data_IF_074560523600
#
_entry.id   IF_074560523600
#
_cell.length_a   1.000
_cell.length_b   1.000
_cell.length_c   1.000
_cell.angle_alpha   90.00
_cell.angle_beta   90.00
_cell.angle_gamma   90.00
#
_symmetry.space_group_name_H-M   'P 1'
#
loop_
_entity.id
_entity.type
_entity.pdbx_description
1 polymer ?
#
# COMPACT_ATOMS: atom_id res chain seq x y z
N UNK A 1 1.21 -8.87 -1.95
CA UNK A 1 0.51 -10.11 -1.93
C UNK A 1 -0.79 -9.67 -1.13
N UNK A 2 -0.13 -8.91 0.26
CA UNK A 2 -1.72 -8.65 1.29
C UNK A 2 -2.44 -7.37 0.71
N UNK A 3 -1.58 -6.52 0.24
CA UNK A 3 -2.25 -5.57 -0.45
C UNK A 3 -2.65 -5.43 -1.67
N UNK A 4 -3.24 -6.28 -2.15
CA UNK A 4 -3.56 -6.62 -3.83
C UNK A 4 -4.85 -7.46 -3.53
N UNK A 5 -6.23 -7.38 -4.62
CA UNK A 5 -7.11 -8.38 -4.67
C UNK A 5 -6.69 -10.00 -4.62
N UNK A 6 -7.22 -10.38 -4.67
CA UNK A 6 -6.89 -12.07 -4.61
C UNK A 6 -5.23 -12.50 -4.58
N UNK A 7 -4.83 -12.41 -3.59
CA UNK A 7 -3.49 -12.30 -2.87
C UNK A 7 -3.19 -13.89 -2.72
N UNK A 8 -3.99 -14.79 -2.83
CA UNK A 8 -3.48 -16.25 -3.10
C UNK A 8 -2.91 -16.72 -4.50
N UNK A 9 -3.75 -16.11 -5.35
CA UNK A 9 -3.71 -16.28 -6.86
C UNK A 9 -2.31 -15.26 -6.86
N UNK A 10 -2.42 -14.18 -6.84
CA UNK A 10 -1.05 -13.34 -6.81
C UNK A 10 0.12 -14.11 -6.50
N UNK A 11 0.26 -14.93 -5.10
CA UNK A 11 0.97 -15.61 -4.44
C UNK A 11 1.60 -17.11 -5.04
N UNK A 12 0.74 -17.71 -5.85
CA UNK A 12 0.60 -18.34 -6.64
C UNK A 12 1.29 -18.30 -8.07
N UNK A 13 1.13 -17.13 -8.52
CA UNK A 13 1.37 -16.53 -9.80
C UNK A 13 3.08 -16.25 -9.61
N UNK A 14 3.13 -15.35 -8.23
CA UNK A 14 4.48 -15.50 -7.99
C UNK A 14 5.82 -16.54 -7.94
N UNK A 15 5.54 -17.98 -7.26
CA UNK A 15 5.90 -19.25 -7.49
C UNK A 15 6.04 -19.76 -8.53
N UNK A 16 5.51 -19.42 -9.78
CA UNK A 16 5.56 -19.98 -11.12
C UNK A 16 6.28 -19.11 -12.15
N UNK A 17 7.31 -18.14 -11.36
CA UNK A 17 7.95 -16.95 -11.99
C UNK A 17 9.63 -18.23 -12.06
N UNK A 18 10.32 -18.02 -13.49
CA UNK A 18 11.39 -18.41 -13.81
C UNK A 18 12.71 -17.86 -12.78
N UNK A 19 12.66 -16.44 -11.72
CA UNK A 19 13.34 -15.83 -11.31
C UNK A 19 12.43 -14.58 -10.78
N UNK A 20 13.00 -14.16 -9.54
CA UNK A 20 12.27 -13.02 -9.08
C UNK A 20 13.53 -12.49 -8.07
N UNK A 21 13.51 -11.00 -8.28
CA UNK A 21 14.37 -10.58 -7.36
C UNK A 21 13.72 -9.60 -6.79
N UNK A 22 13.77 -9.04 -5.69
CA UNK A 22 13.03 -8.37 -4.31
C UNK A 22 14.43 -7.27 -3.83
N UNK A 23 13.97 -5.95 -3.61
CA UNK A 23 14.13 -4.96 -3.23
C UNK A 23 13.69 -4.66 -1.93
N UNK A 24 13.78 -4.79 -0.65
CA UNK A 24 13.32 -5.48 0.45
C UNK A 24 14.01 -5.47 1.53
N UNK A 25 13.94 -5.40 2.62
CA UNK A 25 14.70 -5.43 4.33
C UNK A 25 14.02 -6.52 5.11
N UNK A 26 12.52 -6.84 4.79
CA UNK A 26 11.85 -8.47 5.14
C UNK A 26 11.89 -9.59 4.48
N UNK A 27 11.55 -10.10 4.57
CA UNK A 27 11.46 -11.76 4.19
C UNK A 27 9.66 -11.73 4.39
N UNK A 28 9.08 -11.04 3.87
CA UNK A 28 7.61 -11.52 3.87
C UNK A 28 6.89 -11.84 2.86
N UNK A 29 5.50 -11.70 2.88
CA UNK A 29 4.77 -12.54 2.10
C UNK A 29 4.78 -12.61 0.82
N UNK A 30 5.56 -11.57 0.37
CA UNK A 30 5.73 -11.06 -1.47
C UNK A 30 7.21 -11.69 -1.35
N UNK A 31 8.36 -11.35 -0.67
CA UNK A 31 9.81 -11.76 -0.79
C UNK A 31 9.60 -13.27 -0.89
N UNK A 32 9.42 -13.98 -0.03
CA UNK A 32 9.34 -15.18 0.19
C UNK A 32 9.87 -15.96 -1.37
N UNK A 33 9.36 -15.49 -2.16
CA UNK A 33 8.80 -15.89 -3.24
C UNK A 33 10.03 -15.80 -4.54
N UNK A 34 11.06 -14.78 -4.12
CA UNK A 34 12.08 -14.39 -4.72
C UNK A 34 14.05 -15.22 -4.30
N UNK A 35 14.35 -15.40 -5.30
CA UNK A 35 15.83 -16.35 -5.56
C UNK A 35 16.68 -15.22 -4.89
N UNK A 36 16.46 -13.88 -5.29
CA UNK A 36 17.28 -13.15 -4.53
C UNK A 36 16.43 -11.56 -4.26
N UNK A 37 17.07 -11.57 -2.71
CA UNK A 37 16.66 -10.27 -2.17
C UNK A 37 17.54 -9.20 -1.85
N UNK A 38 17.58 -8.18 -2.44
CA UNK A 38 19.05 -7.42 -1.92
C UNK A 38 17.83 -5.67 -0.88
N UNK A 39 18.58 -6.19 0.13
CA UNK A 39 18.22 -5.30 1.34
C UNK A 39 18.77 -3.72 0.80
N UNK A 40 17.92 -2.76 1.16
CA UNK A 40 18.73 -1.45 1.11
C UNK A 40 18.43 -1.06 2.53
N UNK A 41 18.85 0.21 2.84
CA UNK A 41 19.16 1.28 3.80
C UNK A 41 17.97 1.58 3.92
N UNK A 42 17.80 1.72 5.83
CA UNK A 42 16.55 2.31 5.92
C UNK A 42 16.33 3.96 5.72
N UNK A 43 15.34 4.42 5.94
CA UNK A 43 14.79 6.02 5.96
C UNK A 43 15.85 6.91 6.85
N UNK A 44 16.31 6.01 7.47
CA UNK A 44 17.74 6.94 8.36
C UNK A 44 18.85 7.20 8.42
N UNK A 45 19.10 6.54 7.45
CA UNK A 45 20.20 6.22 6.40
C UNK A 45 20.70 6.89 5.20
N UNK A 46 19.66 7.90 5.20
CA UNK A 46 19.70 8.59 3.24
C UNK A 46 18.73 9.49 3.65
N UNK A 47 19.35 10.72 3.04
CA UNK A 47 18.95 11.99 2.51
C UNK A 47 17.64 12.38 2.37
N UNK A 48 16.62 12.99 2.59
CA UNK A 48 15.31 13.00 2.07
C UNK A 48 14.92 14.81 2.03
N UNK A 49 14.52 15.16 0.21
CA UNK A 49 13.93 15.78 -0.39
C UNK A 49 12.30 15.72 -0.78
N UNK A 50 11.16 16.24 0.17
CA UNK A 50 10.06 15.81 -0.45
C UNK A 50 9.46 16.57 -1.60
N UNK A 51 9.62 16.10 -2.71
CA UNK A 51 9.13 16.41 -4.24
C UNK A 51 7.87 16.82 -4.28
N UNK A 52 7.11 15.59 -3.64
CA UNK A 52 5.46 15.15 -3.52
C UNK A 52 4.17 15.87 -2.77
N UNK A 53 4.65 15.92 -1.36
CA UNK A 53 3.92 16.44 -0.23
C UNK A 53 3.87 17.46 0.04
N UNK A 54 4.74 18.38 -0.34
CA UNK A 54 5.19 19.52 0.01
C UNK A 54 4.02 20.67 -1.18
N UNK A 55 3.56 19.89 -2.12
CA UNK A 55 2.42 20.53 -2.69
C UNK A 55 1.28 20.81 -2.00
N UNK A 56 1.02 19.66 -0.88
CA UNK A 56 -0.17 20.15 0.01
C UNK A 56 0.43 20.77 1.59
N UNK A 57 1.26 21.18 1.70
CA UNK A 57 2.05 22.18 2.30
C UNK A 57 0.45 23.83 2.29
N UNK A 58 0.50 24.23 3.47
CA UNK A 58 -0.68 25.46 3.52
C UNK A 58 0.34 26.70 3.10
N UNK A 59 1.56 26.55 2.80
CA UNK A 59 2.47 27.63 2.31
C UNK A 59 3.21 26.70 1.36
N UNK A 60 3.81 27.52 0.70
CA UNK A 60 5.22 27.45 -0.43
C UNK A 60 6.43 27.15 0.46
N UNK A 61 6.86 25.96 0.41
CA UNK A 61 7.50 25.62 1.44
C UNK A 61 9.18 24.26 1.14
N UNK A 62 10.20 24.48 1.42
CA UNK A 62 11.38 23.65 0.83
C UNK A 62 11.74 22.54 2.10
N UNK A 63 12.31 21.60 2.56
CA UNK A 63 12.89 20.96 3.79
C UNK A 63 13.80 20.02 2.96
N UNK A 64 15.54 20.08 3.62
CA UNK A 64 16.23 19.26 3.06
C UNK A 64 16.80 18.05 4.49
N UNK A 65 16.46 17.13 4.42
CA UNK A 65 16.70 16.19 5.89
C UNK A 65 17.77 15.19 5.51
N UNK A 66 19.02 15.90 6.01
CA UNK A 66 20.65 14.74 5.96
C UNK A 66 20.20 13.37 6.55
N UNK A 67 20.52 12.27 6.02
CA UNK A 67 20.74 11.28 6.94
C UNK A 67 21.18 11.32 8.27
N UNK A 68 20.40 10.61 9.33
CA UNK A 68 20.69 10.33 10.80
C UNK A 68 21.68 9.78 11.43
N UNK A 69 21.85 8.58 10.32
CA UNK A 69 23.04 7.22 10.78
C UNK A 69 23.87 7.04 9.36
N UNK A 70 24.97 7.20 9.57
CA UNK A 70 25.90 6.69 8.20
C UNK A 70 25.78 5.17 7.82
N UNK A 71 25.54 4.91 6.27
CA UNK A 71 25.02 3.61 5.80
C UNK A 71 26.48 2.72 6.60
N UNK A 72 26.29 1.34 6.73
CA UNK A 72 27.29 1.07 6.36
C UNK A 72 27.96 0.42 5.63
N UNK A 73 29.50 -0.40 5.97
CA UNK A 73 30.18 0.09 4.15
C UNK A 73 29.68 -1.49 3.66
N UNK A 74 29.23 -1.44 2.27
CA UNK A 74 29.29 -2.49 1.20
C UNK A 74 27.42 -2.10 1.22
N UNK A 75 26.81 -1.47 2.42
CA UNK A 75 25.32 -1.47 2.32
C UNK A 75 24.08 -0.26 0.61
N UNK A 76 23.96 -0.56 0.41
CA UNK A 76 23.55 0.35 -0.98
C UNK A 76 21.93 0.62 -0.68
N UNK A 77 21.76 2.20 -1.24
CA UNK A 77 20.40 2.97 -0.87
C UNK A 77 19.69 2.30 -1.52
N UNK A 78 18.17 1.86 -1.81
CA UNK A 78 17.61 1.56 -3.10
C UNK A 78 17.93 2.15 -4.20
N UNK A 79 17.41 3.27 -4.26
CA UNK A 79 17.72 4.19 -5.72
C UNK A 79 19.68 3.60 -6.18
N UNK A 80 20.62 3.25 -5.22
CA UNK A 80 21.36 3.10 -5.86
C UNK A 80 21.36 1.37 -6.55
N UNK A 81 21.15 0.47 -6.03
CA UNK A 81 20.12 -0.43 -6.55
C UNK A 81 19.67 -0.32 -7.92
N UNK A 82 18.60 0.38 -8.04
CA UNK A 82 18.12 0.13 -9.26
C UNK A 82 18.92 0.72 -10.41
N UNK A 83 19.90 1.74 -9.81
CA UNK A 83 20.97 2.18 -10.80
C UNK A 83 21.70 1.73 -11.35
N UNK A 84 22.08 0.52 -10.62
CA UNK A 84 23.21 -0.48 -11.14
C UNK A 84 22.45 -1.50 -12.05
N UNK A 85 21.10 -1.87 -11.31
CA UNK A 85 20.56 -3.01 -12.68
C UNK A 85 19.92 -1.71 -13.83
N UNK A 86 20.05 -0.86 -13.83
CA UNK A 86 19.38 -0.13 -15.09
C UNK A 86 20.65 0.41 -15.95
N UNK A 87 21.59 0.37 -14.88
CA UNK A 87 23.08 0.80 -15.65
C UNK A 87 23.76 -0.68 -16.80
N UNK A 88 23.41 -1.50 -15.99
CA UNK A 88 24.28 -2.67 -16.67
C UNK A 88 22.91 -3.73 -17.89
N UNK A 89 21.32 -3.03 -17.39
CA UNK A 89 20.55 -3.32 -18.22
C UNK A 89 20.89 -2.48 -19.92
N UNK A 90 20.70 -1.32 -19.45
CA UNK A 90 21.06 -0.55 -20.49
C UNK A 90 22.64 -0.67 -21.41
N UNK A 91 23.45 -0.76 -20.68
CA UNK A 91 24.62 -1.44 -21.67
C UNK A 91 24.62 -2.85 -22.29
N UNK A 92 23.56 -3.54 -22.15
CA UNK A 92 23.35 -4.76 -22.64
C UNK A 92 22.65 -4.42 -24.16
N UNK A 93 21.20 -3.53 -23.69
CA UNK A 93 20.17 -3.27 -24.82
C UNK A 93 20.75 -2.32 -25.68
N UNK A 94 21.84 -1.35 -25.22
CA UNK A 94 22.26 -0.18 -26.07
C UNK A 94 23.73 -0.52 -26.45
N UNK A 95 23.63 -2.17 -26.48
CA UNK A 95 25.39 -2.25 -26.76
C UNK A 95 25.43 -1.95 -28.95
N UNK A 96 24.83 -1.83 -29.55
CA UNK A 96 24.76 -1.05 -30.72
C UNK A 96 24.87 0.44 -30.99
N UNK A 97 24.41 1.32 -30.12
CA UNK A 97 24.46 2.34 -29.67
C UNK A 97 25.91 3.27 -30.33
N UNK A 98 26.40 4.24 -30.89
CA UNK A 98 27.91 5.00 -30.85
C UNK A 98 28.42 5.01 -29.05
N UNK A 99 29.58 4.93 -28.78
CA UNK A 99 30.04 5.10 -27.73
C UNK A 99 29.93 6.25 -27.08
N UNK A 100 29.64 7.22 -27.51
CA UNK A 100 29.04 8.87 -27.36
C UNK A 100 27.96 8.59 -26.35
N UNK A 101 27.32 8.62 -27.05
CA UNK A 101 25.54 8.11 -26.66
C UNK A 101 25.53 7.03 -25.51
N UNK A 102 26.29 6.10 -25.68
CA UNK A 102 26.52 5.32 -24.29
C UNK A 102 27.46 5.65 -23.03
N UNK A 103 28.21 6.56 -23.18
CA UNK A 103 28.88 7.13 -22.23
C UNK A 103 27.54 8.29 -21.59
N UNK A 104 27.52 9.00 -22.46
CA UNK A 104 26.17 10.30 -21.35
C UNK A 104 25.25 9.50 -20.96
N UNK A 105 24.75 8.60 -21.24
CA UNK A 105 23.63 7.66 -20.81
C UNK A 105 23.74 7.25 -19.64
N UNK A 106 25.12 6.60 -19.28
CA UNK A 106 25.75 6.34 -18.03
C UNK A 106 26.19 7.40 -17.57
N UNK A 107 26.77 8.29 -17.44
CA UNK A 107 26.88 9.63 -16.53
C UNK A 107 25.60 10.12 -16.11
N UNK A 108 24.46 10.28 -17.00
CA UNK A 108 22.96 10.69 -16.64
C UNK A 108 22.37 9.45 -15.53
N UNK A 109 22.72 8.47 -15.89
CA UNK A 109 22.13 7.18 -14.61
C UNK A 109 22.89 7.27 -13.15
N UNK A 110 24.23 7.69 -13.41
CA UNK A 110 24.89 7.48 -12.22
C UNK A 110 24.60 9.45 -11.41
N UNK A 111 24.23 9.97 -12.03
CA UNK A 111 23.79 10.99 -11.08
C UNK A 111 22.99 10.46 -10.06
N UNK A 112 23.37 10.78 -8.23
CA UNK A 112 22.57 10.94 -7.64
C UNK A 112 21.54 11.65 -7.05
N UNK A 113 20.50 11.17 -6.29
CA UNK A 113 19.10 12.07 -6.48
C UNK A 113 19.67 13.74 -5.55
N UNK A 114 20.24 13.40 -4.25
CA UNK A 114 20.57 15.11 -4.29
C UNK A 114 21.63 15.60 -5.01
N UNK A 115 22.36 15.50 -5.57
CA UNK A 115 22.62 16.11 -6.98
C UNK A 115 21.64 16.52 -7.72
N UNK A 116 20.74 15.61 -8.68
CA UNK A 116 19.84 16.17 -9.14
C UNK A 116 18.27 16.95 -8.68
N UNK A 117 18.19 17.34 -6.86
CA UNK A 117 17.93 18.12 -6.46
C UNK A 117 18.15 19.29 -6.23
N UNK A 118 19.64 19.06 -6.11
CA UNK A 118 20.38 20.47 -6.20
C UNK A 118 20.73 21.21 -7.21
N UNK A 119 20.61 20.71 -8.66
CA UNK A 119 20.39 21.04 -9.83
C UNK A 119 18.78 21.81 -9.80
N UNK A 120 18.23 21.00 -9.92
CA UNK A 120 16.49 21.07 -9.61
C UNK A 120 16.31 22.82 -9.00
N UNK A 121 16.99 22.88 -7.77
CA UNK A 121 16.96 23.88 -7.17
C UNK A 121 17.80 25.13 -7.46
N UNK A 122 19.09 25.13 -7.88
CA UNK A 122 19.40 26.50 -9.11
C UNK A 122 18.80 26.44 -10.06
N UNK A 123 18.02 25.69 -10.80
CA UNK A 123 17.05 25.85 -12.20
C UNK A 123 16.12 26.97 -11.45
N UNK A 124 15.22 26.57 -10.64
CA UNK A 124 14.01 27.16 -9.93
C UNK A 124 14.21 28.03 -9.23
N UNK A 125 15.61 28.64 -8.58
CA UNK A 125 16.34 30.08 -8.47
C UNK A 125 15.57 30.45 -7.02
N UNK A 126 14.58 29.67 -6.52
CA UNK A 126 13.86 30.51 -5.26
C UNK A 126 14.42 30.05 -3.92
N UNK A 127 15.75 28.43 -3.59
CA UNK A 127 16.16 28.30 -3.03
C UNK A 127 17.46 27.52 -3.41
N UNK A 128 18.66 27.86 -2.46
CA UNK A 128 19.46 26.66 -2.83
C UNK A 128 19.45 25.42 -1.82
N UNK A 129 20.64 24.88 -2.21
CA UNK A 129 20.85 23.36 -1.40
C UNK A 129 21.59 23.81 -0.04
N UNK A 130 22.20 24.94 -0.44
CA UNK A 130 23.35 25.17 0.68
C UNK A 130 22.37 26.28 1.96
N UNK A 131 21.20 26.88 1.46
CA UNK A 131 20.26 27.46 2.11
C UNK A 131 19.16 26.25 2.95
N UNK A 132 18.73 25.24 2.31
CA UNK A 132 18.04 24.16 3.22
C UNK A 132 18.89 23.58 3.91
N UNK A 133 20.22 23.55 3.75
CA UNK A 133 21.20 22.77 4.71
C UNK A 133 21.34 23.49 6.16
N UNK A 134 21.32 24.97 6.32
CA UNK A 134 21.68 26.40 6.97
C UNK A 134 20.29 25.83 7.67
N UNK A 135 18.64 25.46 7.36
CA UNK A 135 17.51 26.09 7.70
C UNK A 135 16.70 24.27 7.73
N UNK A 136 17.28 23.47 8.59
CA UNK A 136 16.82 22.27 9.13
C UNK A 136 15.71 22.35 9.56
N UNK A 137 15.25 23.10 9.67
CA UNK A 137 13.44 23.44 10.21
C UNK A 137 12.98 23.75 9.04
N UNK A 138 13.27 24.11 7.25
CA UNK A 138 13.27 24.22 6.14
C UNK A 138 12.66 25.33 6.32
N UNK A 139 12.82 26.12 4.98
CA UNK A 139 12.66 27.27 4.44
C UNK A 139 11.16 27.74 3.66
N UNK A 140 10.80 28.76 4.03
CA UNK A 140 9.29 29.25 3.88
C UNK A 140 9.85 30.04 2.19
N UNK A 141 9.18 29.64 1.38
CA UNK A 141 9.01 30.15 -0.13
C UNK A 141 7.84 31.32 -0.53
N UNK A 142 7.21 31.71 0.86
CA UNK A 142 5.79 32.72 1.00
C UNK A 142 4.72 31.81 0.63
N UNK A 143 3.29 32.85 0.55
CA UNK A 143 2.28 32.17 0.22
C UNK A 143 1.83 31.21 -0.86
N UNK A 144 1.09 30.24 -0.71
CA UNK A 144 0.53 30.00 -2.15
C UNK A 144 -1.15 30.58 -2.46
N UNK A 145 -0.52 30.89 -3.64
CA UNK A 145 -1.39 31.76 -4.90
C UNK A 145 -2.55 31.26 -5.41
N UNK A 146 -3.62 31.47 -5.66
CA UNK A 146 -4.55 30.63 -6.90
C UNK A 146 -3.53 30.70 -8.43
N UNK A 147 -3.73 29.77 -8.96
CA UNK A 147 -2.76 29.32 -10.34
C UNK A 147 -3.63 29.06 -10.97
N UNK A 148 -5.06 29.12 -11.26
CA UNK A 148 -6.32 28.44 -11.99
C UNK A 148 -6.49 30.01 -12.45
N UNK A 149 -7.28 30.24 -13.73
CA UNK A 149 -6.89 28.65 -14.85
C UNK A 149 -5.34 28.58 -15.53
N UNK A 150 -4.80 29.56 -15.48
CA UNK A 150 -3.71 29.60 -15.81
C UNK A 150 -2.73 27.99 -15.87
N UNK A 151 -2.34 27.37 -13.99
CA UNK A 151 -1.94 26.37 -14.90
C UNK A 151 -2.79 24.91 -15.35
N UNK A 152 -3.82 25.16 -15.47
CA UNK A 152 -4.76 24.06 -16.83
C UNK A 152 -3.78 23.99 -17.86
N UNK A 153 -4.00 22.41 -18.24
CA UNK A 153 -3.45 21.79 -19.02
C UNK A 153 -4.19 21.49 -20.44
N UNK A 154 -6.01 21.73 -20.00
CA UNK A 154 -6.83 21.46 -20.84
C UNK A 154 -6.41 22.69 -22.09
N UNK A 155 -6.44 22.42 -23.25
CA UNK A 155 -6.94 23.40 -24.43
C UNK A 155 -7.27 24.83 -24.56
N UNK A 156 -8.92 24.61 -23.50
CA UNK A 156 -9.57 25.89 -23.65
C UNK A 156 -9.54 26.30 -21.84
N UNK A 157 -8.55 26.15 -20.98
CA UNK A 157 -8.35 26.54 -19.92
C UNK A 157 -9.51 26.23 -19.03
N UNK A 158 -10.66 25.45 -19.07
CA UNK A 158 -11.45 24.71 -18.26
C UNK A 158 -11.20 23.53 -17.90
N UNK A 159 -12.05 23.51 -16.50
CA UNK A 159 -12.79 22.07 -16.39
C UNK A 159 -13.43 21.36 -16.75
N UNK A 160 -12.85 20.11 -17.34
CA UNK A 160 -14.59 19.26 -17.63
C UNK A 160 -15.06 18.43 -16.65
N UNK A 161 -16.25 18.96 -16.37
CA UNK A 161 -17.19 18.68 -15.29
C UNK A 161 -17.74 17.27 -15.34
N UNK A 162 -17.76 16.92 -17.19
CA UNK A 162 -18.05 15.75 -17.36
C UNK A 162 -17.71 14.67 -18.38
N UNK A 163 -16.26 14.03 -18.36
CA UNK A 163 -15.69 14.09 -19.40
C UNK A 163 -16.32 12.83 -20.31
N UNK A 164 -16.44 12.68 -20.91
CA UNK A 164 -17.02 11.49 -21.73
C UNK A 164 -16.41 10.07 -21.34
N UNK A 165 -15.18 9.59 -20.93
CA UNK A 165 -15.24 8.38 -20.40
C UNK A 165 -16.03 7.96 -18.96
N UNK A 166 -16.01 9.11 -18.22
CA UNK A 166 -16.48 8.77 -16.86
C UNK A 166 -18.68 8.67 -17.23
N UNK A 167 -18.87 9.65 -17.86
CA UNK A 167 -20.51 9.70 -18.58
C UNK A 167 -20.63 8.26 -19.12
N UNK A 168 -19.52 8.05 -20.15
CA UNK A 168 -19.79 6.52 -20.40
C UNK A 168 -20.16 5.16 -19.41
N UNK A 169 -19.31 5.60 -17.89
CA UNK A 169 -19.16 4.63 -17.36
C UNK A 169 -20.38 4.46 -16.14
N UNK A 170 -20.88 5.27 -16.61
CA UNK A 170 -22.38 5.43 -15.88
C UNK A 170 -23.34 4.23 -15.82
N UNK A 171 -23.34 4.05 -16.84
CA UNK A 171 -24.05 2.76 -17.55
C UNK A 171 -23.62 1.35 -16.59
N UNK A 172 -22.13 1.04 -16.17
CA UNK A 172 -21.57 -0.06 -15.67
C UNK A 172 -21.97 0.17 -14.64
N UNK A 173 -22.14 1.06 -13.72
CA UNK A 173 -22.28 1.43 -12.71
C UNK A 173 -23.78 1.48 -12.00
N UNK A 174 -24.96 1.29 -13.27
CA UNK A 174 -26.02 1.32 -12.85
C UNK A 174 -26.79 -0.63 -12.92
N UNK A 175 -25.68 -0.66 -13.67
CA UNK A 175 -25.94 -2.06 -13.79
C UNK A 175 -25.19 -3.29 -12.34
N UNK A 176 -23.93 -2.48 -12.24
CA UNK A 176 -22.88 -3.38 -10.87
C UNK A 176 -23.21 -2.90 -9.48
N UNK A 177 -23.96 -1.88 -9.45
CA UNK A 177 -24.64 -1.57 -7.88
C UNK A 177 -25.02 -3.13 -7.44
N UNK A 178 -24.17 -3.14 -5.97
CA UNK A 178 -24.58 -4.74 -5.37
C UNK A 178 -25.65 -4.40 -4.52
N UNK A 179 -26.98 -5.06 -5.16
CA UNK A 179 -27.94 -5.31 -4.35
C UNK A 179 -27.74 -6.75 -3.59
N UNK A 180 -27.55 -6.58 -2.49
CA UNK A 180 -27.03 -7.91 -1.74
C UNK A 180 -28.64 -9.11 -1.85
N UNK A 181 -27.82 -10.26 -2.28
CA UNK A 181 -28.95 -10.73 -1.90
C UNK A 181 -29.52 -11.49 -0.94
N UNK A 182 -31.02 -11.75 -1.22
CA UNK A 182 -30.96 -12.31 0.60
C UNK A 182 -29.83 -13.20 1.41
N UNK A 183 -29.73 -12.64 2.53
CA UNK A 183 -28.33 -13.25 3.53
C UNK A 183 -27.15 -12.93 3.53
N UNK A 184 -26.88 -12.26 2.13
CA UNK A 184 -25.76 -11.37 1.71
C UNK A 184 -25.43 -10.25 2.66
N UNK A 185 -24.26 -10.09 2.95
CA UNK A 185 -23.73 -8.89 3.85
C UNK A 185 -23.00 -8.40 2.87
N UNK A 186 -22.66 -6.97 3.05
CA UNK A 186 -21.72 -5.99 1.92
C UNK A 186 -20.82 -5.99 2.87
N UNK A 187 -19.14 -6.28 2.47
CA UNK A 187 -17.69 -6.23 2.93
C UNK A 187 -17.05 -4.72 2.77
N UNK A 188 -17.02 -4.25 3.82
CA UNK A 188 -15.90 -3.12 3.46
C UNK A 188 -14.66 -3.15 4.09
N UNK A 189 -13.51 -2.79 3.62
CA UNK A 189 -12.38 -2.18 4.86
C UNK A 189 -12.29 -1.55 5.92
N UNK A 190 -11.73 -1.99 6.59
CA UNK A 190 -11.65 -0.49 7.37
C UNK A 190 -9.86 -0.59 7.60
N UNK A 191 -9.13 0.77 7.72
CA UNK A 191 -7.82 1.48 8.40
C UNK A 191 -7.79 1.64 9.45
N UNK A 192 -6.62 1.22 10.20
CA UNK A 192 -5.94 1.82 11.31
C UNK A 192 -4.96 2.26 10.94
N UNK A 193 -4.82 4.09 11.63
CA UNK A 193 -3.56 5.04 11.09
C UNK A 193 -2.29 4.21 11.74
N UNK A 194 -2.13 3.03 12.96
CA UNK A 194 -1.02 2.58 13.41
C UNK A 194 0.09 1.46 12.73
N UNK A 195 -1.06 0.89 12.05
CA UNK A 195 -1.11 -0.44 11.19
C UNK A 195 -0.03 -0.11 9.18
N UNK A 196 -0.48 1.19 8.84
CA UNK A 196 0.45 2.15 8.03
C UNK A 196 0.43 0.58 6.74
N UNK A 197 -1.09 0.22 6.40
CA UNK A 197 -1.23 -1.25 5.23
C UNK A 197 -0.70 -2.26 6.52
N UNK A 198 0.33 -2.24 6.21
CA UNK A 198 0.91 -3.89 7.08
C UNK A 198 2.06 -3.37 7.59
N UNK A 199 3.17 -2.25 6.81
CA UNK A 199 4.32 -2.21 7.29
C UNK A 199 4.88 -2.20 8.80
N UNK A 200 3.64 -1.86 10.23
CA UNK A 200 4.31 -1.39 10.69
C UNK A 200 3.66 -2.79 12.03
N UNK A 201 3.24 -3.93 11.30
CA UNK A 201 2.83 -4.95 12.07
C UNK A 201 3.87 -6.12 12.24
N UNK A 202 5.34 -5.70 11.98
CA UNK A 202 6.03 -6.37 12.94
C UNK A 202 7.30 -5.34 14.02
N UNK A 203 6.55 -4.32 14.10
CA UNK A 203 7.13 -3.54 15.21
C UNK A 203 6.01 -3.85 16.39
N UNK A 204 6.38 -4.05 17.91
CA UNK A 204 5.27 -4.52 19.04
C UNK A 204 4.85 -3.05 19.40
N UNK A 205 5.48 -1.91 19.51
CA UNK A 205 4.59 -1.09 19.68
C UNK A 205 3.47 -0.46 19.58
N UNK A 206 3.34 -0.89 17.89
CA UNK A 206 2.52 -0.09 17.18
C UNK A 206 1.67 -1.30 17.21
N UNK A 207 1.26 -2.25 17.35
CA UNK A 207 0.78 -3.74 17.33
C UNK A 207 -0.08 -3.79 18.77
N UNK A 208 0.49 -3.66 19.82
CA UNK A 208 -0.01 -3.52 21.30
C UNK A 208 -1.47 -3.05 21.27
N UNK A 209 -2.08 -3.29 22.62
CA UNK A 209 -3.39 -2.64 23.20
C UNK A 209 -4.38 -3.40 22.48
N UNK A 210 -5.91 -3.27 22.19
CA UNK A 210 -6.98 -4.01 21.80
C UNK A 210 -7.07 -4.42 20.71
N UNK A 211 -6.98 -5.86 20.67
CA UNK A 211 -7.26 -6.82 19.07
C UNK A 211 -8.27 -5.72 17.83
N UNK A 212 -8.25 -5.82 16.87
CA UNK A 212 -8.59 -4.59 16.06
C UNK A 212 -8.52 -5.81 14.69
N UNK A 213 -8.35 -7.11 14.88
CA UNK A 213 -8.24 -8.01 13.67
C UNK A 213 -9.60 -8.64 13.23
N UNK A 214 -10.52 -8.14 14.64
CA UNK A 214 -12.06 -9.12 14.20
C UNK A 214 -12.69 -8.22 13.43
N UNK A 215 -13.70 -9.16 12.74
CA UNK A 215 -14.69 -8.78 11.70
C UNK A 215 -15.75 -8.13 12.63
N UNK A 216 -16.31 -6.87 12.60
CA UNK A 216 -17.05 -5.98 13.02
C UNK A 216 -18.50 -6.15 12.47
N UNK A 217 -19.34 -6.43 13.35
CA UNK A 217 -20.83 -7.03 12.66
C UNK A 217 -21.65 -6.61 13.70
N UNK A 218 -23.00 -5.52 12.75
CA UNK A 218 -24.31 -5.11 13.52
C UNK A 218 -24.75 -6.13 14.41
N UNK A 219 -24.95 -6.36 15.57
CA UNK A 219 -26.17 -7.11 16.77
C UNK A 219 -27.25 -7.04 16.13
N UNK A 220 -27.16 -6.68 15.26
CA UNK A 220 -29.25 -7.13 14.64
C UNK A 220 -28.54 -8.18 13.60
N UNK A 221 -27.35 -8.31 12.88
CA UNK A 221 -27.13 -9.04 11.81
C UNK A 221 -26.83 -10.69 12.87
N UNK A 222 -25.77 -10.53 13.53
CA UNK A 222 -25.73 -11.54 14.47
C UNK A 222 -26.94 -12.24 15.20
N UNK A 223 -27.66 -11.37 15.79
CA UNK A 223 -28.86 -12.19 16.07
C UNK A 223 -29.78 -13.20 15.36
N UNK A 224 -29.79 -12.44 13.95
CA UNK A 224 -30.33 -13.09 12.56
C UNK A 224 -29.64 -14.45 11.96
N UNK A 225 -28.85 -14.37 12.64
CA UNK A 225 -27.87 -15.62 11.83
C UNK A 225 -27.24 -16.66 13.15
N UNK A 226 -27.68 -16.19 14.56
CA UNK A 226 -27.67 -17.07 15.19
C UNK A 226 -25.65 -16.95 15.84
N UNK A 227 -24.98 -16.04 15.63
CA UNK A 227 -24.18 -15.57 16.12
C UNK A 227 -23.60 -15.02 16.71
N UNK A 228 -22.67 -14.85 17.83
CA UNK A 228 -22.39 -14.50 19.70
C UNK A 228 -21.69 -13.71 19.08
N UNK A 229 -21.20 -12.00 19.63
CA UNK A 229 -19.89 -11.54 20.08
C UNK A 229 -18.66 -13.02 20.62
N UNK A 230 -17.62 -12.67 20.15
CA UNK A 230 -16.33 -13.36 19.75
C UNK A 230 -16.37 -15.17 19.39
N UNK A 231 -17.67 -15.36 18.94
CA UNK A 231 -18.09 -16.46 18.10
C UNK A 231 -16.94 -16.78 16.69
N UNK A 232 -15.98 -17.74 16.02
CA UNK A 232 -15.35 -17.78 14.93
C UNK A 232 -16.16 -17.74 14.23
N UNK A 233 -16.22 -17.36 13.33
CA UNK A 233 -17.13 -17.14 11.58
C UNK A 233 -16.02 -17.44 10.67
N UNK A 234 -16.83 -17.99 9.53
CA UNK A 234 -16.29 -18.02 7.92
C UNK A 234 -17.02 -17.10 7.03
N UNK A 235 -15.89 -16.30 6.49
CA UNK A 235 -16.84 -15.28 5.81
C UNK A 235 -16.52 -15.88 4.11
N UNK A 236 -17.14 -15.63 3.73
CA UNK A 236 -16.90 -16.41 2.03
C UNK A 236 -17.73 -15.37 0.64
N UNK A 237 -16.61 -14.88 -0.20
CA UNK A 237 -16.86 -14.25 -1.14
C UNK A 237 -16.85 -15.14 -2.32
N UNK A 238 -16.87 -14.11 -3.87
CA UNK A 238 -16.66 -15.52 -5.08
C UNK A 238 -15.62 -15.88 -5.05
N UNK A 239 -14.12 -15.21 -4.27
CA UNK A 239 -12.86 -15.81 -4.59
C UNK A 239 -12.41 -16.39 -3.66
N UNK A 240 -13.13 -16.31 -2.68
CA UNK A 240 -12.24 -17.18 -1.52
C UNK A 240 -13.29 -17.01 -0.02
N UNK A 241 -12.23 -17.75 1.18
CA UNK A 241 -12.88 -17.30 2.07
C UNK A 241 -12.07 -17.25 3.08
N UNK A 242 -11.92 -16.97 4.12
CA UNK A 242 -11.50 -16.74 5.52
C UNK A 242 -12.23 -16.53 6.83
N UNK A 243 -11.36 -17.79 8.36
CA UNK A 243 -12.36 -17.47 9.30
C UNK A 243 -11.22 -16.40 9.81
N UNK A 244 -12.40 -15.75 11.25
CA UNK A 244 -12.25 -15.01 11.88
C UNK A 244 -13.26 -14.72 12.98
N UNK A 245 -12.66 -14.34 14.17
CA UNK A 245 -13.40 -14.00 15.11
C UNK A 245 -14.70 -12.42 14.82
N UNK A 246 -15.77 -12.87 15.40
CA UNK A 246 -16.46 -11.55 15.20
C UNK A 246 -16.57 -11.00 16.55
N UNK A 247 -16.76 -9.11 16.18
CA UNK A 247 -16.73 -8.73 17.07
C UNK A 247 -18.44 -7.73 16.81
N UNK A 248 -19.04 -7.75 17.82
CA UNK A 248 -20.17 -6.91 18.08
C UNK A 248 -20.09 -5.29 17.84
N UNK A 249 -20.85 -4.53 16.61
CA UNK A 249 -20.31 -3.26 16.42
C UNK A 249 -21.81 -2.93 16.71
N UNK A 250 -22.27 -1.58 17.57
CA UNK A 250 -23.15 -0.96 17.24
C UNK A 250 -23.51 0.11 16.09
N UNK A 251 -22.30 0.91 15.96
CA UNK A 251 -21.78 1.56 15.02
C UNK A 251 -21.79 1.34 13.59
N UNK A 252 -22.05 -0.29 13.73
CA UNK A 252 -21.76 -0.97 11.89
C UNK A 252 -23.43 -0.86 11.66
N UNK A 253 -23.73 -0.32 10.51
CA UNK A 253 -24.54 -0.25 9.64
C UNK A 253 -25.18 -2.04 9.60
N UNK A 254 -26.29 -2.08 9.49
CA UNK A 254 -27.32 -3.40 9.40
C UNK A 254 -27.02 -3.92 7.79
N UNK A 255 -26.53 -5.21 7.61
CA UNK A 255 -26.00 -5.56 6.28
C UNK A 255 -24.95 -5.83 5.70
N UNK A 256 -23.57 -4.67 6.74
CA UNK A 256 -22.86 -4.31 6.50
C UNK A 256 -21.69 -4.80 7.16
N UNK A 257 -20.37 -5.35 6.66
CA UNK A 257 -19.38 -6.06 8.02
C UNK A 257 -18.51 -5.39 7.43
N UNK A 258 -17.08 -5.15 8.48
CA UNK A 258 -16.25 -4.50 8.30
C UNK A 258 -15.03 -5.83 8.73
N UNK A 259 -13.84 -5.81 7.89
CA UNK A 259 -12.54 -6.60 8.47
C UNK A 259 -11.60 -5.46 7.84
N UNK A 260 -10.00 -5.25 8.75
CA UNK A 260 -9.47 -4.68 8.67
C UNK A 260 -8.29 -5.07 7.38
N UNK A 261 -7.47 -4.22 6.69
CA UNK A 261 -6.80 -4.10 5.60
C UNK A 261 -4.91 -4.54 6.57
N UNK A 262 -4.21 -5.35 5.55
CA UNK A 262 -3.39 -5.49 6.06
C UNK A 262 -2.74 -6.71 6.65
N UNK A 263 -3.62 -7.39 7.37
CA UNK A 263 -2.78 -8.73 8.38
C UNK A 263 -2.99 -10.12 7.47
N UNK A 264 -2.78 -10.68 8.34
CA UNK A 264 -2.72 -12.56 7.32
C UNK A 264 -1.35 -12.82 7.05
N UNK A 265 -0.41 -12.45 8.44
CA UNK A 265 1.05 -12.62 8.06
C UNK A 265 1.29 -14.23 8.70
N UNK A 266 0.43 -14.90 9.00
CA UNK A 266 0.58 -16.22 9.36
C UNK A 266 0.64 -17.18 7.56
N UNK A 267 2.37 -16.73 7.32
CA UNK A 267 2.40 -17.60 5.79
C UNK A 267 3.97 -17.87 6.09
N UNK A 268 3.63 -19.63 5.67
CA UNK A 268 4.75 -20.24 5.97
C UNK A 268 5.85 -19.97 4.79
N UNK A 269 7.73 -20.05 5.13
CA UNK A 269 8.26 -19.57 4.48
C UNK A 269 8.80 -18.05 4.46
N UNK A 270 7.83 -16.93 5.47
CA UNK A 270 8.41 -15.86 6.24
C UNK A 270 9.01 -15.33 7.39
N UNK A 271 10.02 -14.61 7.68
CA UNK A 271 10.80 -14.07 8.62
C UNK A 271 10.33 -13.05 9.42
N UNK A 272 9.34 -12.85 9.70
CA UNK A 272 8.82 -11.45 9.98
C UNK A 272 8.24 -12.37 11.38
N UNK A 273 9.25 -11.80 12.48
CA UNK A 273 8.98 -13.04 13.88
C UNK A 273 7.83 -12.44 14.64
N UNK A 274 7.78 -10.78 14.80
CA UNK A 274 6.59 -10.22 15.36
C UNK A 274 5.13 -10.05 14.75
N UNK A 275 5.66 -9.58 13.93
CA UNK A 275 3.72 -9.95 12.67
C UNK A 275 3.25 -11.25 12.36
N UNK A 276 4.34 -12.31 12.69
CA UNK A 276 3.69 -13.78 12.67
C UNK A 276 2.50 -14.13 13.42
N UNK A 277 3.14 -13.53 14.59
CA UNK A 277 1.96 -13.74 16.19
C UNK A 277 1.01 -12.64 16.12
N UNK A 278 0.66 -11.35 15.48
CA UNK A 278 -0.25 -10.94 15.26
C UNK A 278 -1.28 -11.14 14.64
N UNK A 279 -2.57 -11.88 15.57
CA UNK A 279 -3.76 -12.41 15.03
C UNK A 279 -4.48 -11.32 13.99
N UNK A 280 -5.22 -12.03 13.07
CA UNK A 280 -6.00 -12.00 11.53
C UNK A 280 -5.64 -12.25 10.20
N UNK A 281 -6.80 -12.03 9.42
CA UNK A 281 -6.93 -12.61 8.25
C UNK A 281 -6.32 -11.53 7.24
N UNK A 282 -6.08 -12.19 5.50
CA UNK A 282 -5.97 -11.21 4.84
C UNK A 282 -7.91 -10.84 4.28
N UNK A 283 -7.93 -9.67 4.16
CA UNK A 283 -9.16 -9.44 3.53
C UNK A 283 -9.34 -9.35 1.98
N UNK A 284 -8.16 -9.00 1.52
CA UNK A 284 -7.50 -9.19 0.46
C UNK A 284 -8.01 -10.44 -0.70
N UNK A 285 -7.75 -11.68 0.67
CA UNK A 285 -8.35 -13.60 0.14
C UNK A 285 -9.80 -13.16 -0.28
N UNK A 286 -10.67 -12.03 0.17
CA UNK A 286 -11.66 -12.23 -0.27
C UNK A 286 -12.56 -11.06 -1.25
N UNK A 287 -11.34 -10.14 -1.86
CA UNK A 287 -11.66 -8.82 -2.70
C UNK A 287 -11.23 -9.81 -4.19
N UNK A 288 -12.31 -9.17 -5.19
CA UNK A 288 -12.17 -9.76 -6.55
C UNK A 288 -11.25 -9.06 -7.45
N UNK A 289 -10.47 -9.69 -7.82
CA UNK A 289 -9.49 -8.83 -9.28
C UNK A 289 -10.49 -8.73 -10.02
N UNK A 290 -11.83 -9.26 -10.78
CA UNK A 290 -12.17 -8.85 -11.68
C UNK A 290 -13.27 -7.42 -11.99
N UNK A 291 -13.39 -7.17 -10.31
CA UNK A 291 -14.42 -5.61 -9.92
C UNK A 291 -13.47 -4.49 -10.04
N UNK A 292 -13.29 -4.30 -11.50
CA UNK A 292 -12.36 -3.18 -11.94
C UNK A 292 -13.30 -1.90 -12.18
N UNK A 293 -12.87 -0.13 -11.76
CA UNK A 293 -13.13 0.87 -12.61
C UNK A 293 -12.62 0.63 -14.29
N UNK A 294 -13.21 1.66 -14.79
CA UNK A 294 -12.44 2.09 -16.01
C UNK A 294 -11.30 2.28 -16.36
N UNK A 295 -10.67 2.95 -14.73
CA UNK A 295 -9.17 3.60 -14.81
C UNK A 295 -8.39 2.14 -14.42
N UNK A 296 -8.90 0.76 -13.81
CA UNK A 296 -8.44 -0.14 -14.13
C UNK A 296 -8.43 0.16 -12.09
N UNK A 297 -8.77 0.48 -11.35
CA UNK A 297 -9.06 0.74 -9.77
C UNK A 297 -9.73 -1.02 -9.35
N UNK A 298 -9.22 -1.19 -8.38
CA UNK A 298 -9.95 -2.05 -7.84
C UNK A 298 -11.03 -2.14 -7.11
N UNK A 299 -12.18 -2.61 -6.84
CA UNK A 299 -13.29 -2.23 -6.00
C UNK A 299 -12.83 -3.56 -4.46
N UNK A 300 -11.77 -2.82 -3.54
CA UNK A 300 -11.35 -2.94 -1.87
C UNK A 300 -12.41 -3.14 -0.90
N UNK A 301 -13.54 -2.19 -1.73
CA UNK A 301 -14.85 -2.17 -0.39
C UNK A 301 -15.88 -2.49 -1.52
N UNK A 302 -17.45 -3.17 -0.96
CA UNK A 302 -18.57 -3.27 -1.39
C UNK A 302 -18.66 -4.63 -1.75
N UNK A 303 -17.86 -5.63 -1.30
CA UNK A 303 -17.77 -6.77 -1.68
C UNK A 303 -18.79 -7.80 -1.07
N UNK A 304 -19.70 -8.44 -1.31
CA UNK A 304 -20.88 -9.68 -1.30
C UNK A 304 -20.17 -10.71 -0.54
N UNK A 305 -20.90 -10.59 0.43
CA UNK A 305 -19.76 -11.94 1.32
C UNK A 305 -21.20 -12.63 2.11
N UNK A 306 -21.05 -13.88 2.47
CA UNK A 306 -21.99 -14.60 3.20
C UNK A 306 -20.98 -14.61 4.45
N UNK A 307 -21.70 -14.80 5.62
CA UNK A 307 -20.71 -14.81 7.24
C UNK A 307 -21.78 -16.22 7.73
N UNK A 308 -21.34 -17.06 8.27
CA UNK A 308 -22.17 -18.27 8.98
C UNK A 308 -20.59 -18.82 10.49
N UNK A 309 -21.74 -18.83 11.42
CA UNK A 309 -20.95 -19.60 12.75
C UNK A 309 -20.25 -20.87 12.70
N UNK A 310 -18.85 -21.03 13.12
CA UNK A 310 -18.60 -22.18 13.02
C UNK A 310 -18.62 -22.56 13.87
N UNK A 311 -19.43 -24.09 14.07
CA UNK A 311 -19.55 -24.73 15.77
C UNK A 311 -18.27 -25.27 16.05
N UNK A 312 -17.64 -24.42 16.60
CA UNK A 312 -16.49 -24.64 17.51
C UNK A 312 -17.20 -26.04 18.52
N UNK A 313 -17.11 -26.91 18.98
CA UNK A 313 -16.95 -28.30 20.20
C UNK A 313 -15.94 -27.63 20.86
N UNK A 314 -17.11 -26.55 21.98
CA UNK A 314 -15.99 -25.77 23.18
C UNK A 314 -15.49 -26.83 24.17
N UNK A 315 -14.45 -27.56 24.05
CA UNK A 315 -14.25 -28.46 25.33
C UNK A 315 -14.09 -27.68 26.44
N UNK A 316 -14.93 -27.75 27.36
CA UNK A 316 -15.05 -27.02 28.58
C UNK A 316 -13.44 -27.30 29.10
N UNK A 317 -12.86 -26.48 29.09
CA UNK A 317 -11.68 -26.02 30.16
C UNK A 317 -11.83 -26.29 31.61
N UNK A 318 -11.35 -27.37 32.00
CA UNK A 318 -11.42 -27.71 33.19
C UNK A 318 -11.21 -26.43 34.43
N UNK A 319 -11.88 -26.00 35.13
CA UNK A 319 -12.20 -25.24 36.37
C UNK A 319 -11.46 -25.67 37.05
N UNK A 320 -10.11 -24.74 36.91
CA UNK A 320 -9.03 -24.87 38.10
C UNK A 320 -9.04 -23.85 39.37
#
# INVERSE_FOLDING_TARGET
>A
VLSTPDGRRLSESFAGLDFMASVDIYLNETTRHADVILPPTTALERDHYDLVFHMLSVRNTARFTPAVFEKEKGAMHDWEIFQQIAIRTNAKINAKKPLVARISERVRMSMSPTLMVTLLLALGRKTSMKQLRLHPEGVDLGELRPTMPARLHTKNKRIDLAPAPLVADLERLRTSLPVPSEGELVLIGRRHKSDCNSWTHNLERLTRGKPRHQLLMNPTDLASRGINDGDLVRITSRVGSVEIDVAAAEDMMPGVVSLPHGYGHQVEGTRMTHAMGVAGVSINDLTDPERLDVSGNAALSGVPVTVVALVTERVPQPVG
#
